data_IF_744190198122
#
_entry.id   IF_744190198122
#
_cell.length_a   1.000
_cell.length_b   1.000
_cell.length_c   1.000
_cell.angle_alpha   90.00
_cell.angle_beta   90.00
_cell.angle_gamma   90.00
#
_symmetry.space_group_name_H-M   'P 1'
#
loop_
_entity.id
_entity.type
_entity.pdbx_description
1 polymer ?
#
# COMPACT_ATOMS: atom_id res chain seq x y z
N UNK A 1 -65.46 21.38 -14.72
CA UNK A 1 -64.30 21.10 -13.99
C UNK A 1 -64.20 20.00 -14.52
N UNK A 2 -63.09 19.48 -15.39
CA UNK A 2 -62.69 18.23 -16.43
C UNK A 2 -61.29 18.23 -15.40
N UNK A 3 -60.93 17.95 -14.39
CA UNK A 3 -59.52 17.28 -14.01
C UNK A 3 -59.04 16.48 -15.18
N UNK A 4 -58.31 16.51 -16.10
CA UNK A 4 -56.92 16.25 -17.35
C UNK A 4 -56.05 15.35 -15.65
N UNK A 5 -56.25 14.22 -15.58
CA UNK A 5 -54.85 13.51 -14.75
C UNK A 5 -53.89 13.37 -16.20
N UNK A 6 -52.40 14.77 -15.89
CA UNK A 6 -51.72 14.06 -16.93
C UNK A 6 -51.34 12.64 -16.03
N UNK A 7 -50.74 11.79 -17.35
CA UNK A 7 -49.98 10.68 -17.02
C UNK A 7 -48.57 11.04 -17.24
N UNK A 8 -47.72 10.93 -16.44
CA UNK A 8 -46.45 10.68 -16.38
C UNK A 8 -46.11 10.00 -17.53
N UNK A 9 -45.36 10.71 -18.27
CA UNK A 9 -44.71 10.21 -19.42
C UNK A 9 -43.54 9.29 -18.89
N UNK A 10 -43.42 7.97 -19.59
CA UNK A 10 -42.70 7.34 -19.59
C UNK A 10 -41.04 7.90 -19.10
N UNK A 11 -40.23 7.46 -18.59
CA UNK A 11 -38.89 7.75 -18.30
C UNK A 11 -38.13 7.72 -19.60
N UNK A 12 -37.20 8.29 -20.80
CA UNK A 12 -36.52 7.54 -21.47
C UNK A 12 -35.84 6.51 -21.23
N UNK A 13 -36.10 5.76 -21.22
CA UNK A 13 -34.98 4.48 -21.10
C UNK A 13 -33.59 4.45 -22.17
N UNK A 14 -32.56 5.24 -20.60
CA UNK A 14 -31.14 5.57 -22.02
C UNK A 14 -30.69 4.03 -22.16
N UNK A 15 -30.86 3.77 -23.38
CA UNK A 15 -30.50 2.52 -24.19
C UNK A 15 -28.65 2.38 -23.96
N UNK A 16 -28.23 3.72 -23.40
CA UNK A 16 -26.86 3.95 -23.73
C UNK A 16 -26.42 3.26 -22.24
N UNK A 17 -25.29 2.56 -21.96
CA UNK A 17 -24.99 1.90 -20.31
C UNK A 17 -23.94 0.89 -20.53
N UNK A 18 -23.02 1.00 -19.53
CA UNK A 18 -22.22 -0.39 -19.40
C UNK A 18 -22.57 -1.57 -19.75
N UNK A 19 -23.79 -2.02 -19.59
CA UNK A 19 -24.58 -3.48 -19.70
C UNK A 19 -24.22 -3.45 -21.40
N UNK A 20 -25.17 -2.46 -22.63
CA UNK A 20 -24.93 -2.37 -23.94
C UNK A 20 -23.47 -2.27 -24.38
N UNK A 21 -22.47 -2.06 -23.33
CA UNK A 21 -20.98 -1.70 -23.79
C UNK A 21 -20.34 -3.15 -23.42
N UNK A 22 -21.20 -4.26 -23.11
CA UNK A 22 -20.10 -5.15 -22.23
C UNK A 22 -20.69 -6.31 -23.49
N UNK A 23 -21.94 -6.11 -23.84
CA UNK A 23 -22.96 -6.66 -24.73
C UNK A 23 -22.93 -6.45 -26.27
N UNK A 24 -21.88 -5.14 -26.62
CA UNK A 24 -21.81 -5.32 -27.87
C UNK A 24 -20.20 -5.15 -28.37
N UNK A 25 -19.60 -5.06 -27.07
CA UNK A 25 -18.37 -6.12 -27.30
C UNK A 25 -17.92 -7.32 -26.99
N UNK A 26 -18.90 -7.79 -26.63
CA UNK A 26 -18.81 -9.41 -26.61
C UNK A 26 -18.30 -10.23 -25.70
N UNK A 27 -17.38 -11.72 -25.68
CA UNK A 27 -16.59 -12.45 -25.39
C UNK A 27 -15.49 -11.49 -24.60
N UNK A 28 -15.01 -10.87 -25.28
CA UNK A 28 -13.78 -9.96 -25.40
C UNK A 28 -13.99 -9.05 -24.32
N UNK A 29 -15.18 -7.93 -24.23
CA UNK A 29 -15.10 -7.16 -23.93
C UNK A 29 -15.29 -7.42 -22.25
N UNK A 30 -16.32 -8.53 -21.56
CA UNK A 30 -16.53 -8.60 -20.37
C UNK A 30 -14.77 -9.66 -19.99
N UNK A 31 -14.54 -10.26 -20.63
CA UNK A 31 -12.45 -10.50 -20.38
C UNK A 31 -11.99 -9.58 -19.88
N UNK A 32 -11.86 -8.37 -20.64
CA UNK A 32 -11.43 -6.90 -20.40
C UNK A 32 -12.19 -6.60 -19.30
N UNK A 33 -13.33 -6.30 -18.31
CA UNK A 33 -13.75 -6.02 -17.39
C UNK A 33 -13.50 -7.28 -16.68
N UNK A 34 -13.68 -8.13 -16.61
CA UNK A 34 -13.36 -9.30 -15.55
C UNK A 34 -11.98 -8.87 -14.90
N UNK A 35 -11.01 -9.00 -15.71
CA UNK A 35 -9.47 -8.72 -15.84
C UNK A 35 -9.23 -7.48 -15.08
N UNK A 36 -10.02 -5.95 -15.20
CA UNK A 36 -10.10 -4.68 -14.81
C UNK A 36 -10.77 -5.37 -13.26
N UNK A 37 -11.66 -5.83 -13.34
CA UNK A 37 -12.36 -5.69 -11.55
C UNK A 37 -11.38 -6.57 -10.69
N UNK A 38 -10.94 -7.52 -11.31
CA UNK A 38 -9.83 -8.62 -10.40
C UNK A 38 -8.61 -7.56 -9.92
N UNK A 39 -8.26 -6.96 -10.80
CA UNK A 39 -7.23 -5.71 -10.68
C UNK A 39 -7.41 -4.99 -9.28
N UNK A 40 -8.42 -4.06 -9.71
CA UNK A 40 -9.23 -3.31 -8.63
C UNK A 40 -9.27 -3.87 -7.78
N UNK A 41 -9.66 -5.22 -7.36
CA UNK A 41 -9.92 -5.98 -6.17
C UNK A 41 -8.61 -5.98 -5.26
N UNK A 42 -7.63 -6.47 -5.80
CA UNK A 42 -6.07 -6.66 -5.92
C UNK A 42 -5.42 -5.86 -5.29
N UNK A 43 -6.10 -4.23 -5.95
CA UNK A 43 -5.20 -3.13 -5.36
C UNK A 43 -5.52 -2.35 -3.81
N UNK A 44 -7.06 -2.97 -3.50
CA UNK A 44 -7.75 -2.32 -2.31
C UNK A 44 -7.09 -3.17 -1.34
N UNK A 45 -6.90 -4.39 -2.07
CA UNK A 45 -6.42 -5.77 -0.94
C UNK A 45 -5.34 -5.93 0.03
N UNK A 46 -4.36 -5.16 -1.31
CA UNK A 46 -3.45 -4.90 -0.87
C UNK A 46 -2.94 -3.49 -0.57
N UNK A 47 -3.69 -2.75 -0.40
CA UNK A 47 -3.47 -1.42 0.03
C UNK A 47 -3.72 -1.45 2.06
N UNK A 48 -4.74 -1.92 1.97
CA UNK A 48 -5.55 -2.38 3.31
C UNK A 48 -4.63 -2.76 4.11
N UNK A 49 -4.60 -4.18 3.89
CA UNK A 49 -3.07 -5.57 4.15
C UNK A 49 -1.88 -4.31 4.68
N UNK A 50 -1.38 -3.93 3.46
CA UNK A 50 -0.05 -3.51 3.70
C UNK A 50 0.05 -1.99 4.26
N UNK A 51 -1.19 -1.19 4.47
CA UNK A 51 -1.39 -0.33 5.32
C UNK A 51 -1.13 -0.31 6.72
N UNK A 52 -2.02 -1.54 7.39
CA UNK A 52 -1.78 -2.09 8.94
C UNK A 52 -1.09 -2.45 9.18
N UNK A 53 -0.22 -3.47 8.56
CA UNK A 53 1.16 -3.92 8.29
C UNK A 53 2.28 -2.97 8.93
N UNK A 54 2.29 -2.20 8.07
CA UNK A 54 3.43 -0.73 8.22
C UNK A 54 3.01 0.13 9.17
N UNK A 55 1.47 0.42 9.32
CA UNK A 55 1.27 1.48 10.20
C UNK A 55 1.48 0.12 11.90
N UNK A 56 1.54 -0.62 12.13
CA UNK A 56 2.29 -2.01 13.17
C UNK A 56 3.21 -1.55 13.22
N UNK A 57 4.08 -1.77 12.15
CA UNK A 57 5.92 -2.01 12.12
C UNK A 57 6.35 -0.56 13.03
N UNK A 58 5.38 0.91 12.44
CA UNK A 58 6.17 1.85 12.98
C UNK A 58 5.52 2.10 13.99
N UNK A 59 4.54 1.48 14.68
CA UNK A 59 3.90 1.80 16.48
C UNK A 59 5.08 1.05 17.35
N UNK A 60 5.23 -0.21 16.65
CA UNK A 60 6.46 -0.88 17.11
C UNK A 60 7.64 -0.20 17.57
N UNK A 61 8.38 0.48 16.74
CA UNK A 61 9.15 1.33 16.47
C UNK A 61 9.31 2.46 17.79
N UNK A 62 7.68 2.96 17.91
CA UNK A 62 7.58 4.05 19.00
C UNK A 62 7.76 3.63 20.18
N UNK A 63 7.79 2.47 20.74
CA UNK A 63 7.71 1.54 21.50
C UNK A 63 8.55 1.09 21.60
N UNK A 64 9.42 0.37 20.85
CA UNK A 64 11.00 0.35 21.42
C UNK A 64 11.78 1.64 21.90
N UNK A 65 11.32 2.57 21.26
CA UNK A 65 12.08 3.77 21.48
C UNK A 65 11.92 4.32 23.18
N UNK A 66 10.71 3.78 23.23
CA UNK A 66 10.17 4.21 24.78
C UNK A 66 10.75 3.04 26.00
N UNK A 67 10.66 1.81 25.21
CA UNK A 67 11.32 1.12 26.21
C UNK A 67 12.15 0.10 26.53
N UNK A 68 12.14 -0.55 25.45
CA UNK A 68 13.57 -1.28 25.01
C UNK A 68 14.72 -0.94 25.22
N UNK A 69 15.02 0.37 25.09
CA UNK A 69 16.91 0.99 25.43
C UNK A 69 16.76 1.61 27.05
N UNK A 70 15.17 1.44 27.63
CA UNK A 70 15.29 1.80 29.15
C UNK A 70 15.43 0.48 29.83
N UNK A 71 15.73 -0.64 29.63
CA UNK A 71 15.73 -1.82 29.98
C UNK A 71 17.09 -2.55 30.73
N UNK A 72 17.45 -2.96 31.54
CA UNK A 72 18.88 -3.20 32.06
C UNK A 72 19.94 -3.50 31.23
N UNK A 73 19.18 -4.49 30.19
CA UNK A 73 20.36 -5.26 28.79
C UNK A 73 19.36 -5.84 28.27
N UNK A 74 19.75 -5.74 27.05
CA UNK A 74 19.25 -6.37 25.75
C UNK A 74 18.34 -7.78 25.60
N UNK A 75 18.39 -8.53 26.27
CA UNK A 75 17.58 -9.90 27.03
C UNK A 75 16.22 -9.20 27.61
N UNK A 76 16.46 -8.79 28.75
CA UNK A 76 15.43 -8.09 28.87
C UNK A 76 14.29 -7.05 28.17
N UNK A 77 15.08 -6.56 27.79
CA UNK A 77 14.72 -5.63 26.34
C UNK A 77 13.95 -6.19 25.39
N UNK A 78 14.45 -7.27 24.39
CA UNK A 78 13.98 -8.04 23.81
C UNK A 78 12.80 -8.65 24.14
N UNK A 79 12.19 -9.54 25.64
CA UNK A 79 11.52 -9.94 26.43
C UNK A 79 10.09 -9.50 26.10
N UNK A 80 10.56 -7.91 26.67
CA UNK A 80 9.51 -6.99 26.23
C UNK A 80 8.98 -6.97 25.19
N UNK A 81 9.09 -6.88 24.18
CA UNK A 81 9.18 -6.79 23.03
C UNK A 81 8.20 -8.08 22.10
N UNK A 82 7.03 -7.60 21.43
CA UNK A 82 6.04 -8.40 20.67
C UNK A 82 6.65 -9.83 20.07
N UNK A 83 5.76 -10.59 20.15
CA UNK A 83 6.33 -11.74 19.18
C UNK A 83 6.80 -11.66 18.16
N UNK A 84 6.10 -11.27 17.32
CA UNK A 84 5.84 -11.13 15.97
C UNK A 84 6.04 -9.51 15.60
N UNK A 85 7.78 -9.07 15.40
CA UNK A 85 7.74 -7.60 15.91
C UNK A 85 9.19 -7.68 14.87
N UNK A 86 9.24 -6.67 14.00
CA UNK A 86 10.04 -6.35 13.33
C UNK A 86 11.48 -6.34 13.93
N UNK A 87 11.40 -5.56 15.09
CA UNK A 87 12.19 -4.98 15.74
C UNK A 87 13.03 -6.13 16.85
N UNK A 88 12.33 -6.84 17.52
CA UNK A 88 11.84 -7.88 17.87
C UNK A 88 13.50 -9.23 17.41
N UNK A 89 12.90 -9.23 15.46
CA UNK A 89 13.70 -9.84 14.67
C UNK A 89 15.52 -9.07 14.66
N UNK A 90 15.49 -8.22 14.38
CA UNK A 90 16.77 -7.39 14.43
C UNK A 90 17.36 -7.77 15.74
N UNK A 91 16.65 -7.92 17.11
CA UNK A 91 17.33 -7.53 18.16
C UNK A 91 17.73 -9.44 18.53
N UNK A 92 16.55 -10.09 18.49
CA UNK A 92 17.26 -11.89 18.70
C UNK A 92 18.15 -12.39 17.67
N UNK A 93 18.19 -11.81 16.59
CA UNK A 93 19.57 -12.15 14.97
C UNK A 93 20.63 -11.28 15.75
N UNK A 94 20.79 -10.06 16.46
CA UNK A 94 21.92 -9.86 16.78
C UNK A 94 22.33 -10.35 18.16
N UNK A 95 21.68 -10.59 18.93
CA UNK A 95 21.82 -11.40 20.27
C UNK A 95 22.82 -12.66 19.67
N UNK A 96 21.86 -13.47 18.99
CA UNK A 96 22.61 -14.78 18.03
C UNK A 96 23.71 -14.20 17.56
N UNK A 97 24.27 -13.47 16.80
CA UNK A 97 24.96 -13.28 15.85
C UNK A 97 26.48 -12.55 17.59
N UNK A 98 26.06 -12.05 18.37
CA UNK A 98 26.86 -11.86 19.11
C UNK A 98 27.18 -13.48 19.83
N UNK A 99 26.20 -14.12 20.12
CA UNK A 99 26.45 -15.86 20.95
C UNK A 99 27.64 -16.13 19.93
N UNK A 100 27.24 -16.56 18.30
CA UNK A 100 28.10 -17.12 17.36
C UNK A 100 29.13 -16.95 16.72
N UNK A 101 29.85 -15.87 16.90
CA UNK A 101 30.94 -14.74 16.24
C UNK A 101 32.22 -15.70 16.82
N UNK A 102 32.02 -16.34 18.20
CA UNK A 102 32.88 -16.87 19.02
C UNK A 102 33.29 -18.24 17.92
N UNK A 103 31.91 -18.60 17.00
CA UNK A 103 32.63 -20.31 16.36
C UNK A 103 32.84 -20.28 15.30
N UNK A 104 33.03 -19.03 14.54
CA UNK A 104 33.51 -18.50 13.44
C UNK A 104 34.89 -19.35 13.41
N UNK A 105 35.48 -20.45 12.06
CA UNK A 105 36.45 -20.60 11.69
C UNK A 105 37.57 -19.98 10.86
N UNK A 106 36.91 -18.93 10.49
CA UNK A 106 37.80 -17.48 9.92
C UNK A 106 37.63 -16.41 10.59
N UNK A 107 38.78 -15.81 10.84
CA UNK A 107 38.60 -14.62 12.15
C UNK A 107 38.19 -13.59 11.53
N UNK A 108 36.78 -13.64 11.09
CA UNK A 108 35.69 -12.50 10.86
C UNK A 108 36.04 -11.14 11.82
N UNK A 109 36.23 -9.70 12.04
CA UNK A 109 35.94 -9.12 12.85
C UNK A 109 34.72 -8.94 13.28
N UNK A 110 34.47 -9.26 14.74
CA UNK A 110 32.95 -9.36 15.74
C UNK A 110 32.22 -8.52 14.71
N UNK A 111 32.71 -7.12 14.73
CA UNK A 111 32.58 -5.96 14.27
C UNK A 111 31.39 -6.35 13.29
N UNK A 112 32.04 -6.73 11.91
CA UNK A 112 31.73 -7.40 10.59
C UNK A 112 30.82 -8.69 10.84
N UNK A 113 30.71 -9.19 11.42
CA UNK A 113 29.86 -10.23 11.75
C UNK A 113 28.62 -9.90 11.79
N UNK A 114 28.47 -8.76 13.33
CA UNK A 114 27.62 -8.56 13.57
C UNK A 114 26.45 -7.64 12.58
N UNK A 115 27.54 -6.71 11.75
CA UNK A 115 26.97 -5.96 11.26
C UNK A 115 26.37 -6.18 10.02
N UNK A 116 26.88 -7.60 9.41
CA UNK A 116 26.20 -7.98 8.58
C UNK A 116 25.20 -8.91 8.92
N UNK A 117 25.22 -9.47 9.82
CA UNK A 117 23.83 -10.24 10.50
C UNK A 117 22.67 -9.17 10.56
N UNK A 118 22.28 -8.05 11.37
CA UNK A 118 21.72 -7.13 10.94
C UNK A 118 21.17 -6.52 9.88
N UNK A 119 22.37 -6.18 9.14
CA UNK A 119 21.87 -6.23 7.73
C UNK A 119 20.86 -6.99 7.09
N UNK A 120 21.38 -8.28 6.81
CA UNK A 120 20.59 -9.61 6.36
C UNK A 120 18.70 -9.62 7.27
N UNK A 121 18.95 -9.33 8.40
CA UNK A 121 17.50 -9.47 9.17
C UNK A 121 16.63 -7.93 8.60
N UNK A 122 17.36 -7.06 8.88
CA UNK A 122 16.99 -5.65 8.58
C UNK A 122 15.98 -6.07 6.83
N UNK A 123 16.93 -6.43 5.73
CA UNK A 123 17.00 -6.60 4.34
C UNK A 123 15.43 -7.28 4.40
N UNK A 124 15.76 -8.87 4.91
CA UNK A 124 14.44 -9.58 5.07
C UNK A 124 13.29 -8.87 5.76
N UNK A 125 13.27 -7.42 6.37
CA UNK A 125 12.22 -6.79 6.75
C UNK A 125 11.34 -5.81 5.66
N UNK A 126 12.89 -5.50 5.18
CA UNK A 126 12.21 -4.56 4.31
C UNK A 126 11.51 -5.57 2.76
N UNK A 127 12.00 -6.38 2.38
CA UNK A 127 11.77 -7.64 1.34
C UNK A 127 10.24 -7.94 1.75
N UNK A 128 9.82 -7.94 2.85
CA UNK A 128 8.67 -8.25 3.35
C UNK A 128 7.33 -7.23 3.22
N UNK A 129 7.89 -6.10 3.46
CA UNK A 129 7.13 -4.18 3.49
C UNK A 129 7.15 -4.46 2.38
N UNK A 130 8.13 -4.89 1.42
CA UNK A 130 8.64 -4.55 -0.23
C UNK A 130 6.79 -5.07 -1.10
N UNK A 131 6.19 -6.91 -0.45
CA UNK A 131 5.12 -7.55 -1.18
C UNK A 131 4.05 -6.77 -1.49
N UNK A 132 3.73 -7.52 -2.80
CA UNK A 132 2.52 -6.29 -3.57
C UNK A 132 2.67 -5.35 -4.13
N UNK A 133 4.20 -4.15 -4.14
CA UNK A 133 4.16 -3.21 -4.27
C UNK A 133 4.07 -3.27 -5.79
N UNK A 134 5.11 -4.42 -6.29
CA UNK A 134 5.14 -4.83 -7.59
C UNK A 134 3.80 -4.86 -8.24
N UNK A 135 2.87 -5.78 -7.60
CA UNK A 135 1.53 -5.65 -8.30
C UNK A 135 0.56 -4.29 -8.56
N UNK A 136 0.77 -3.57 -7.44
CA UNK A 136 0.26 -2.08 -7.36
C UNK A 136 1.09 -1.30 -8.94
N UNK A 137 2.14 -1.51 -8.97
CA UNK A 137 2.91 -0.86 -10.41
C UNK A 137 2.82 -1.15 -11.37
N UNK A 138 2.16 -2.23 -11.56
CA UNK A 138 2.31 -3.41 -12.86
C UNK A 138 0.59 -2.87 -12.98
N UNK A 139 -0.38 -3.03 -12.06
CA UNK A 139 -1.70 -2.52 -12.10
C UNK A 139 -1.75 -0.91 -12.85
N UNK A 140 -1.41 -0.29 -12.05
CA UNK A 140 -1.10 1.45 -12.35
C UNK A 140 -0.36 1.53 -13.98
N UNK A 141 0.44 0.70 -14.15
CA UNK A 141 0.85 1.14 -15.64
C UNK A 141 -0.20 0.30 -16.75
N UNK A 142 -0.33 -0.87 -16.43
CA UNK A 142 -1.08 -1.87 -17.66
C UNK A 142 -2.46 -1.74 -17.82
N UNK A 143 -3.39 -0.99 -16.64
CA UNK A 143 -4.40 -1.27 -16.50
C UNK A 143 -5.19 0.02 -17.56
N UNK A 144 -4.80 1.29 -17.63
CA UNK A 144 -5.23 2.16 -18.89
C UNK A 144 -4.98 1.76 -20.26
N UNK A 145 -4.29 0.87 -20.63
CA UNK A 145 -3.95 0.12 -22.06
C UNK A 145 -4.97 -1.16 -21.97
N UNK A 146 -5.12 -1.80 -21.06
CA UNK A 146 -6.33 -3.12 -21.12
C UNK A 146 -7.92 -2.35 -20.94
N UNK A 147 -7.48 -0.92 -20.80
CA UNK A 147 -9.31 -0.04 -21.02
C UNK A 147 -9.17 0.39 -21.76
N UNK A 148 -8.19 1.02 -22.54
CA UNK A 148 -7.37 1.06 -24.41
C UNK A 148 -8.21 -0.37 -25.22
N UNK A 149 -7.65 -0.86 -25.10
CA UNK A 149 -8.15 -2.51 -25.99
C UNK A 149 -9.83 -2.89 -25.95
N UNK A 150 -9.77 -2.72 -24.63
CA UNK A 150 -11.68 -2.85 -24.87
C UNK A 150 -12.68 -2.31 -25.37
N UNK A 151 -11.75 -0.94 -25.32
CA UNK A 151 -12.56 0.46 -26.77
C UNK A 151 -11.93 -0.13 -27.60
N UNK A 152 -11.01 -0.15 -28.46
CA UNK A 152 -10.63 -0.46 -29.59
C UNK A 152 -11.33 -1.31 -30.09
N UNK A 153 -11.61 -2.67 -29.40
CA UNK A 153 -12.50 -3.96 -29.64
C UNK A 153 -14.21 -3.82 -29.82
N UNK A 154 -14.52 -3.15 -29.14
CA UNK A 154 -15.59 -2.28 -29.26
C UNK A 154 -16.06 -1.69 -30.14
N UNK A 155 -15.44 -0.78 -30.04
CA UNK A 155 -15.77 -0.02 -31.49
C UNK A 155 -15.30 -0.50 -33.01
N UNK A 156 -14.21 -1.59 -32.94
CA UNK A 156 -14.66 -2.53 -33.82
C UNK A 156 -15.48 -3.31 -34.62
N UNK A 157 -16.39 -4.15 -33.60
CA UNK A 157 -16.97 -4.71 -33.76
C UNK A 157 -18.55 -3.98 -33.98
N UNK A 158 -18.67 -2.59 -33.83
CA UNK A 158 -19.54 -1.78 -33.83
C UNK A 158 -19.48 -1.08 -35.13
N UNK A 159 -18.61 -1.01 -35.76
CA UNK A 159 -17.82 -0.91 -37.14
C UNK A 159 -18.30 -1.74 -38.25
N UNK A 160 -17.93 -3.41 -37.71
CA UNK A 160 -18.63 -4.82 -38.27
C UNK A 160 -19.94 -4.72 -38.58
N UNK A 161 -20.71 -4.73 -37.69
CA UNK A 161 -22.37 -5.00 -37.82
C UNK A 161 -22.84 -3.61 -38.72
N UNK A 162 -22.32 -2.52 -38.71
CA UNK A 162 -22.66 -0.69 -39.12
C UNK A 162 -22.17 -1.40 -40.28
N UNK A 163 -20.89 -2.07 -41.19
CA UNK A 163 -20.97 -2.17 -42.55
C UNK A 163 -21.84 -3.43 -42.92
N UNK A 164 -21.98 -4.44 -42.37
CA UNK A 164 -22.93 -5.93 -42.41
C UNK A 164 -24.54 -4.55 -42.43
N UNK A 165 -24.79 -4.24 -42.32
CA UNK A 165 -25.80 -3.67 -42.14
C UNK A 165 -25.98 -3.26 -43.48
N UNK A 166 -25.36 -2.55 -44.21
CA UNK A 166 -25.24 -1.66 -45.43
C UNK A 166 -25.93 -0.16 -45.07
N UNK A 167 -26.15 0.08 -44.03
CA UNK A 167 -26.26 1.55 -43.53
C UNK A 167 -26.15 2.01 -42.52
N UNK A 168 -24.98 3.10 -43.05
CA UNK A 168 -24.03 3.96 -41.92
C UNK A 168 -24.51 5.23 -41.79
N UNK A 169 -25.59 5.64 -40.95
CA UNK A 169 -25.80 6.91 -40.34
C UNK A 169 -24.62 7.16 -38.97
N UNK A 170 -24.66 8.49 -39.08
CA UNK A 170 -23.96 8.96 -37.84
C UNK A 170 -24.73 8.48 -36.10
N UNK A 171 -26.12 8.35 -36.53
CA UNK A 171 -27.12 7.83 -35.17
C UNK A 171 -26.50 6.33 -35.31
N UNK A 172 -26.27 5.37 -35.95
CA UNK A 172 -26.13 3.96 -36.16
C UNK A 172 -24.33 4.06 -35.47
N UNK A 173 -23.50 5.04 -35.58
CA UNK A 173 -22.19 4.99 -34.88
C UNK A 173 -22.11 5.62 -33.73
N UNK A 174 -22.74 6.72 -33.61
CA UNK A 174 -22.92 7.55 -32.01
C UNK A 174 -22.76 6.53 -30.95
N UNK A 175 -24.50 6.12 -30.91
CA UNK A 175 -24.13 4.76 -29.71
C UNK A 175 -22.63 4.05 -29.19
N UNK A 176 -22.82 2.95 -29.93
CA UNK A 176 -21.66 2.41 -29.56
C UNK A 176 -20.08 2.44 -29.56
N UNK A 177 -19.64 4.04 -30.31
CA UNK A 177 -18.82 4.56 -30.09
C UNK A 177 -18.68 5.21 -28.56
N UNK A 178 -19.34 6.02 -28.05
CA UNK A 178 -19.83 6.37 -26.91
C UNK A 178 -19.79 5.16 -25.77
N UNK A 179 -20.50 4.21 -25.91
CA UNK A 179 -20.64 2.78 -25.02
C UNK A 179 -18.99 2.70 -25.19
N UNK A 180 -18.01 2.32 -25.98
CA UNK A 180 -17.08 1.60 -25.80
C UNK A 180 -15.85 2.35 -25.01
N UNK A 181 -16.20 3.81 -24.66
CA UNK A 181 -15.43 4.99 -24.17
C UNK A 181 -15.42 4.57 -22.69
N UNK A 182 -16.63 4.06 -22.57
CA UNK A 182 -16.68 3.40 -21.03
C UNK A 182 -15.54 2.44 -20.41
N UNK A 183 -15.10 1.59 -21.60
CA UNK A 183 -13.89 0.50 -21.00
C UNK A 183 -12.63 1.28 -20.73
N UNK A 184 -12.37 2.41 -21.81
CA UNK A 184 -10.73 3.39 -21.29
C UNK A 184 -11.19 4.10 -19.43
N UNK A 185 -12.40 4.57 -19.40
CA UNK A 185 -13.29 5.30 -18.24
C UNK A 185 -12.51 4.40 -16.99
N UNK A 186 -12.59 3.15 -17.20
CA UNK A 186 -12.73 1.93 -16.43
C UNK A 186 -11.53 1.52 -15.98
N UNK A 187 -10.70 1.83 -17.02
CA UNK A 187 -9.62 1.53 -16.98
C UNK A 187 -8.60 2.31 -16.42
N UNK A 188 -8.99 3.61 -16.01
CA UNK A 188 -8.21 4.93 -15.30
C UNK A 188 -8.85 4.92 -13.90
N UNK A 189 -9.74 4.43 -13.99
CA UNK A 189 -10.55 4.55 -12.31
C UNK A 189 -9.54 3.24 -11.62
N UNK A 190 -9.33 2.36 -12.68
CA UNK A 190 -8.59 0.74 -11.48
C UNK A 190 -7.18 1.51 -11.42
N UNK A 191 -6.77 2.35 -12.35
CA UNK A 191 -4.89 2.94 -12.57
C UNK A 191 -4.74 4.18 -11.59
N UNK A 192 -5.88 4.84 -11.99
CA UNK A 192 -5.33 6.04 -10.66
C UNK A 192 -5.24 5.41 -8.82
N UNK A 193 -6.08 4.88 -8.15
CA UNK A 193 -6.11 4.01 -7.42
C UNK A 193 -4.65 3.38 -6.60
N UNK A 194 -4.61 2.41 -7.79
CA UNK A 194 -3.53 1.80 -7.91
C UNK A 194 -1.86 2.26 -8.19
N UNK A 195 -1.58 3.56 -8.23
CA UNK A 195 -0.53 4.24 -8.51
C UNK A 195 -0.36 5.05 -7.37
N UNK A 196 -1.68 5.86 -6.89
CA UNK A 196 -1.59 6.21 -5.33
C UNK A 196 -1.05 5.43 -4.27
N UNK A 197 -1.88 4.53 -4.44
CA UNK A 197 -1.76 3.61 -3.49
C UNK A 197 -0.13 2.79 -3.53
N UNK A 198 0.32 2.54 -4.50
CA UNK A 198 1.94 2.39 -4.52
C UNK A 198 2.88 3.68 -3.94
N UNK A 199 2.35 4.61 -4.78
CA UNK A 199 2.78 5.75 -4.26
C UNK A 199 3.56 5.79 -2.62
N UNK A 200 2.21 6.02 -2.07
CA UNK A 200 1.85 6.10 -0.73
C UNK A 200 2.55 5.34 -0.14
N UNK A 201 2.46 4.24 -0.40
CA UNK A 201 2.89 2.67 0.68
C UNK A 201 4.62 2.43 0.59
N UNK A 202 4.82 3.02 -0.65
CA UNK A 202 6.46 3.43 -0.86
C UNK A 202 7.46 4.37 -0.34
N UNK A 203 6.67 5.20 0.06
CA UNK A 203 7.13 6.09 0.85
C UNK A 203 7.02 5.82 2.12
N UNK A 204 5.68 4.99 2.77
CA UNK A 204 5.91 4.57 4.04
C UNK A 204 6.92 3.53 4.45
N UNK A 205 7.37 2.83 3.13
CA UNK A 205 7.97 1.57 3.38
C UNK A 205 9.70 2.27 3.34
N UNK A 206 10.36 3.41 2.89
CA UNK A 206 11.50 4.49 2.25
C UNK A 206 11.36 4.80 4.79
N UNK A 207 10.50 5.49 4.75
CA UNK A 207 10.33 6.38 6.18
C UNK A 207 10.46 4.50 7.33
N UNK A 208 10.03 3.40 7.16
CA UNK A 208 10.40 2.61 7.70
C UNK A 208 11.86 1.78 8.15
N UNK A 209 12.22 1.51 6.92
CA UNK A 209 13.35 1.60 6.15
C UNK A 209 14.75 2.50 7.53
N UNK A 210 14.20 3.79 7.11
CA UNK A 210 15.35 4.48 7.37
C UNK A 210 15.45 4.35 8.90
N UNK A 211 13.48 4.04 9.72
CA UNK A 211 14.31 3.80 11.14
C UNK A 211 14.88 2.57 11.78
N UNK A 212 14.61 1.22 11.10
CA UNK A 212 14.66 0.28 10.90
C UNK A 212 16.59 0.69 10.94
N UNK A 213 17.15 1.30 9.58
CA UNK A 213 18.68 1.19 9.94
C UNK A 213 18.87 1.99 11.17
N UNK A 214 18.64 2.93 11.16
CA UNK A 214 19.12 3.60 12.27
C UNK A 214 18.68 2.94 13.69
N UNK A 215 18.38 2.35 14.33
CA UNK A 215 17.75 1.09 15.15
C UNK A 215 19.38 0.10 15.45
N UNK A 216 19.18 -0.46 14.26
CA UNK A 216 19.91 -1.49 13.37
C UNK A 216 21.62 -0.95 13.77
N UNK A 217 21.86 0.53 13.55
CA UNK A 217 23.25 1.12 14.22
C UNK A 217 23.29 1.02 15.65
N UNK A 218 21.92 1.60 15.86
CA UNK A 218 22.14 2.07 17.84
C UNK A 218 22.30 0.46 18.66
N UNK A 219 21.41 -0.51 17.80
CA UNK A 219 22.14 -1.67 18.09
C UNK A 219 23.54 -2.31 18.01
N UNK A 220 23.53 -2.42 16.89
CA UNK A 220 25.27 -2.46 16.90
C UNK A 220 26.65 -2.21 17.73
N UNK A 221 26.41 -0.45 17.79
CA UNK A 221 26.79 -0.13 19.07
C UNK A 221 26.72 -0.48 20.75
N UNK A 222 25.81 -0.47 20.70
CA UNK A 222 25.50 -1.47 21.97
C UNK A 222 26.36 -2.45 21.82
N UNK A 223 26.13 -3.20 21.27
CA UNK A 223 26.65 -4.79 20.73
C UNK A 223 27.82 -4.45 20.74
N UNK A 224 28.47 -4.59 20.22
CA UNK A 224 29.91 -3.80 20.59
C UNK A 224 30.41 -3.31 21.23
N UNK A 225 30.24 -2.50 21.94
CA UNK A 225 30.23 -1.38 23.28
C UNK A 225 29.73 -2.61 24.90
N UNK A 226 29.58 -3.61 24.68
CA UNK A 226 28.58 -4.32 25.49
C UNK A 226 28.14 -3.46 26.57
N UNK A 227 27.54 -2.69 25.80
CA UNK A 227 26.08 -1.69 26.69
C UNK A 227 26.33 -0.61 27.33
N UNK A 228 28.12 -0.07 26.76
CA UNK A 228 28.08 0.77 27.27
C UNK A 228 27.99 2.56 26.05
N UNK A 229 27.15 1.60 25.37
CA UNK A 229 26.83 3.02 24.82
C UNK A 229 25.53 2.84 24.62
N UNK A 230 24.82 3.60 25.20
CA UNK A 230 23.23 3.43 24.90
C UNK A 230 23.07 4.92 23.72
N UNK A 231 22.09 4.67 23.02
CA UNK A 231 21.24 5.70 22.22
C UNK A 231 21.03 6.63 23.11
N UNK A 232 20.72 7.96 22.72
CA UNK A 232 20.39 9.11 23.60
C UNK A 232 18.94 9.06 22.96
N UNK A 233 17.92 8.26 24.08
CA UNK A 233 16.53 8.62 23.91
C UNK A 233 16.28 10.19 24.04
N UNK A 234 15.47 11.01 23.17
CA UNK A 234 15.36 12.11 23.41
C UNK A 234 14.51 12.45 24.58
N UNK A 235 14.20 13.25 25.32
CA UNK A 235 13.53 13.15 26.47
C UNK A 235 12.04 13.12 25.94
N UNK A 236 11.00 12.93 26.58
CA UNK A 236 9.45 12.75 25.86
C UNK A 236 9.46 14.38 25.96
N UNK A 237 9.01 15.16 25.17
CA UNK A 237 7.98 16.63 25.43
C UNK A 237 7.38 16.78 26.76
N UNK A 238 8.10 17.54 27.23
CA UNK A 238 7.43 18.22 28.49
C UNK A 238 5.91 18.58 28.38
N UNK A 239 5.40 17.76 28.83
CA UNK A 239 3.70 17.81 28.87
C UNK A 239 3.56 19.52 28.90
N UNK A 240 2.68 20.49 28.08
CA UNK A 240 2.53 21.94 28.00
C UNK A 240 2.16 22.50 29.75
N UNK A 241 2.66 23.27 30.59
CA UNK A 241 2.37 23.65 31.42
C UNK A 241 1.38 23.79 31.41
N UNK A 242 0.35 23.52 32.31
CA UNK A 242 -0.79 24.02 32.86
C UNK A 242 -0.90 25.63 32.96
N UNK A 243 -2.20 25.84 32.39
CA UNK A 243 -2.08 27.73 32.46
C UNK A 243 -2.83 27.70 33.79
N UNK A 244 -1.97 28.94 34.33
CA UNK A 244 -2.47 29.29 35.91
C UNK A 244 -3.97 29.40 35.43
N UNK A 245 -4.75 28.46 36.67
CA UNK A 245 -5.99 28.70 36.93
C UNK A 245 -6.17 30.38 37.39
N UNK A 246 -6.27 31.27 37.12
CA UNK A 246 -6.81 32.17 37.52
C UNK A 246 -7.80 32.01 38.88
N UNK A 247 -7.33 32.89 40.06
CA UNK A 247 -7.70 32.43 41.60
C UNK A 247 -9.39 33.63 41.31
N UNK A 248 -10.25 32.76 42.11
CA UNK A 248 -11.62 33.76 41.73
C UNK A 248 -11.82 34.99 43.17
N UNK A 249 -12.13 35.62 42.00
CA UNK A 249 -12.01 37.20 42.67
C UNK A 249 -13.24 36.78 43.53
N UNK A 250 -13.09 37.54 44.97
CA UNK A 250 -14.05 37.67 46.09
C UNK A 250 -14.60 38.57 45.60
N UNK A 251 -16.24 38.57 45.95
CA UNK A 251 -17.05 39.25 45.67
C UNK A 251 -16.98 40.54 46.56
#
# INVERSE_FOLDING_TARGET
MLMYLAAAAPKPENPYGLMEALEQGGTIAWTVFIILCGMSVGTFYILFTKLIEQQKVINQGKKVRATFWRAANIKEGSAKLEKNSAYKQIVDDGIKAQEEHTKLTDPVEAHDWLHGSLGRSEAAINSSLGGGLAFLATVGSTSPFIGLFGTVIGIYRALIKIGAAGQASIDAVAGPVGEALIMTALGLAVAVPAVLAYNFLQRRNKSIAEQLNGFTVDLLAYLVSNGAVKPSVAPAPAAPAAKPVAAPTKA
#
